data_IF_483746427250
#
_entry.id   IF_483746427250
#
_cell.length_a   1.000
_cell.length_b   1.000
_cell.length_c   1.000
_cell.angle_alpha   90.00
_cell.angle_beta   90.00
_cell.angle_gamma   90.00
#
_symmetry.space_group_name_H-M   'P 1'
#
loop_
_entity.id
_entity.type
_entity.pdbx_description
1 polymer ?
#
# COMPACT_ATOMS: atom_id res chain seq x y z
N UNK A 1 4.71 46.10 35.58
CA UNK A 1 5.76 44.97 35.45
C UNK A 1 5.23 43.85 35.71
N UNK A 2 4.40 43.39 36.78
CA UNK A 2 3.26 41.87 36.98
C UNK A 2 2.72 41.43 35.41
N UNK A 3 1.69 42.87 35.12
CA UNK A 3 1.59 42.69 34.04
C UNK A 3 1.88 41.79 32.97
N UNK A 4 2.84 42.71 32.45
CA UNK A 4 3.94 42.56 31.30
C UNK A 4 5.11 40.86 31.54
N UNK A 5 5.16 40.65 32.84
CA UNK A 5 5.69 39.24 33.31
C UNK A 5 4.20 37.98 32.75
N UNK A 6 3.17 38.38 33.44
CA UNK A 6 2.08 37.02 33.44
C UNK A 6 1.73 37.34 31.68
N UNK A 7 1.77 38.27 30.85
CA UNK A 7 1.97 38.41 29.18
C UNK A 7 3.16 37.61 28.86
N UNK A 8 4.31 37.63 29.15
CA UNK A 8 5.10 36.83 28.91
C UNK A 8 5.36 34.71 29.24
N UNK A 9 4.37 34.88 30.04
CA UNK A 9 4.55 33.95 30.44
C UNK A 9 3.04 32.68 29.99
N UNK A 10 2.17 33.76 29.19
CA UNK A 10 1.22 33.24 28.71
C UNK A 10 1.69 33.10 27.19
N UNK A 11 2.52 34.09 26.82
CA UNK A 11 3.33 33.64 25.06
C UNK A 11 4.01 32.64 25.08
N UNK A 12 4.81 32.37 26.35
CA UNK A 12 5.57 31.45 26.36
C UNK A 12 5.14 29.75 26.55
N UNK A 13 3.86 30.10 27.43
CA UNK A 13 2.80 28.51 27.26
C UNK A 13 2.91 28.14 25.96
N UNK A 14 1.76 29.18 25.38
CA UNK A 14 0.80 28.94 24.55
C UNK A 14 2.49 28.71 23.41
N UNK A 15 3.41 29.26 22.51
CA UNK A 15 4.74 28.58 22.22
C UNK A 15 5.45 27.41 22.69
N UNK A 16 5.22 27.09 23.82
CA UNK A 16 5.55 25.34 24.25
C UNK A 16 4.38 24.13 23.56
N UNK A 17 3.05 25.00 23.59
CA UNK A 17 1.68 24.24 23.02
C UNK A 17 1.45 24.07 21.72
N UNK A 18 1.87 25.04 21.31
CA UNK A 18 1.91 25.18 19.92
C UNK A 18 2.80 24.46 19.16
N UNK A 19 4.23 24.18 19.37
CA UNK A 19 5.35 23.55 19.48
C UNK A 19 5.31 21.60 19.30
N UNK A 20 4.29 21.52 20.83
CA UNK A 20 4.57 20.60 20.80
C UNK A 20 3.12 19.27 19.67
N UNK A 21 2.07 20.61 19.45
CA UNK A 21 1.40 20.13 18.89
C UNK A 21 1.58 19.58 17.50
N UNK A 22 2.93 20.77 16.40
CA UNK A 22 3.45 20.49 15.53
C UNK A 22 4.12 19.50 15.39
N UNK A 23 5.03 19.22 16.66
CA UNK A 23 5.99 18.20 16.64
C UNK A 23 5.57 16.90 16.22
N UNK A 24 4.24 16.60 17.42
CA UNK A 24 3.27 15.51 17.08
C UNK A 24 2.34 15.07 15.63
N UNK A 25 2.16 15.99 15.25
CA UNK A 25 1.80 16.14 13.57
C UNK A 25 2.66 15.57 12.52
N UNK A 26 3.90 16.27 12.80
CA UNK A 26 4.81 16.06 12.33
C UNK A 26 5.06 14.70 11.87
N UNK A 27 5.70 14.19 13.25
CA UNK A 27 6.06 12.93 13.90
C UNK A 27 4.78 12.23 12.99
N UNK A 28 3.58 12.21 13.39
CA UNK A 28 2.58 11.74 12.94
C UNK A 28 2.52 11.18 10.88
N UNK A 29 2.55 12.55 10.69
CA UNK A 29 2.86 12.49 8.71
C UNK A 29 4.00 11.94 8.76
N UNK A 30 5.21 11.86 8.92
CA UNK A 30 6.50 11.34 8.55
C UNK A 30 6.15 9.61 8.96
N UNK A 31 5.52 9.52 9.92
CA UNK A 31 5.45 7.39 10.02
C UNK A 31 4.37 7.21 8.76
N UNK A 32 3.19 8.09 8.62
CA UNK A 32 2.58 7.16 7.80
C UNK A 32 2.95 7.47 6.17
N UNK A 33 3.62 8.29 6.18
CA UNK A 33 4.57 8.59 4.65
C UNK A 33 5.62 7.24 4.74
N UNK A 34 6.32 7.08 6.14
CA UNK A 34 7.01 5.83 5.87
C UNK A 34 6.43 4.36 6.03
N UNK A 35 5.48 4.26 6.53
CA UNK A 35 4.28 3.12 6.32
C UNK A 35 3.86 3.05 5.15
N UNK A 36 3.70 3.77 4.08
CA UNK A 36 2.83 4.01 2.80
C UNK A 36 3.96 3.54 1.80
N UNK A 37 5.24 4.03 2.22
CA UNK A 37 6.36 3.72 1.43
C UNK A 37 6.87 2.32 1.36
N UNK A 38 7.03 2.11 2.74
CA UNK A 38 7.14 0.47 3.22
C UNK A 38 5.97 -0.67 2.78
N UNK A 39 5.66 -0.29 2.77
CA UNK A 39 4.56 -1.42 2.04
C UNK A 39 4.26 -1.11 0.34
N UNK A 40 4.27 -0.17 0.12
CA UNK A 40 4.47 -0.13 -1.71
C UNK A 40 5.34 -0.75 -1.89
N UNK A 41 7.09 -0.64 -0.96
CA UNK A 41 8.15 -1.27 -1.15
C UNK A 41 7.95 -3.02 -1.54
N UNK A 42 7.30 -3.34 -0.12
CA UNK A 42 7.23 -4.98 0.07
C UNK A 42 6.08 -5.18 -1.01
N UNK A 43 5.20 -4.74 -0.94
CA UNK A 43 4.93 -4.99 -2.44
C UNK A 43 5.28 -5.07 -3.79
N UNK A 44 6.04 -4.01 -4.01
CA UNK A 44 6.73 -3.98 -5.60
C UNK A 44 7.56 -5.45 -5.19
N UNK A 45 8.41 -5.37 -4.30
CA UNK A 45 9.13 -6.82 -3.92
C UNK A 45 8.82 -8.34 -4.53
N UNK A 46 7.44 -8.18 -3.59
CA UNK A 46 6.45 -9.35 -4.05
C UNK A 46 5.78 -9.51 -5.50
N UNK A 47 5.20 -8.53 -6.10
CA UNK A 47 5.32 -8.58 -7.34
C UNK A 47 6.35 -8.88 -8.86
N UNK A 48 7.74 -8.32 -8.35
CA UNK A 48 8.86 -9.05 -8.84
C UNK A 48 9.27 -10.44 -8.42
N UNK A 49 9.24 -10.65 -7.58
CA UNK A 49 9.46 -12.46 -7.25
C UNK A 49 8.47 -12.83 -7.88
N UNK A 50 7.12 -12.96 -7.70
CA UNK A 50 5.88 -13.60 -8.58
C UNK A 50 6.19 -13.19 -9.86
N UNK A 51 6.34 -12.14 -10.98
CA UNK A 51 6.94 -12.21 -12.07
C UNK A 51 8.11 -12.92 -12.16
N UNK A 52 9.05 -12.81 -11.69
CA UNK A 52 10.46 -14.01 -11.71
C UNK A 52 10.15 -15.41 -11.93
N UNK A 53 8.93 -15.78 -10.79
CA UNK A 53 8.68 -17.54 -10.78
C UNK A 53 7.67 -17.93 -11.99
N UNK A 54 6.29 -16.94 -12.39
CA UNK A 54 5.29 -16.77 -13.45
C UNK A 54 5.62 -16.54 -14.41
N UNK A 55 6.46 -15.86 -15.18
CA UNK A 55 6.96 -15.39 -16.10
C UNK A 55 6.33 -16.46 -17.43
N UNK A 56 5.13 -16.41 -18.11
CA UNK A 56 5.20 -17.14 -19.46
C UNK A 56 4.07 -18.34 -19.27
N UNK A 57 3.64 -18.18 -17.76
CA UNK A 57 2.79 -18.85 -16.93
C UNK A 57 1.48 -18.86 -18.30
N UNK A 58 0.92 -19.93 -18.42
CA UNK A 58 -0.37 -19.98 -19.42
C UNK A 58 -1.31 -19.54 -18.49
N UNK A 59 -2.36 -18.66 -19.18
CA UNK A 59 -3.60 -18.07 -18.73
C UNK A 59 -4.16 -18.83 -17.74
N UNK A 60 -5.05 -20.00 -18.14
CA UNK A 60 -5.58 -20.95 -17.85
C UNK A 60 -4.71 -21.56 -16.29
N UNK A 61 -3.80 -21.60 -16.51
CA UNK A 61 -2.80 -21.79 -14.90
C UNK A 61 -2.86 -20.77 -14.24
N UNK A 62 -2.41 -19.81 -14.48
CA UNK A 62 -2.54 -18.34 -13.55
C UNK A 62 -3.73 -18.19 -13.31
N UNK A 63 -5.13 -18.80 -13.47
CA UNK A 63 -6.37 -18.63 -13.26
C UNK A 63 -6.79 -19.64 -12.08
N UNK A 64 -6.04 -20.68 -12.51
CA UNK A 64 -6.51 -22.05 -11.49
C UNK A 64 -5.28 -21.61 -9.91
N UNK A 65 -4.50 -21.36 -10.20
CA UNK A 65 -3.66 -20.65 -9.04
C UNK A 65 -3.83 -19.89 -7.95
N UNK A 66 -4.66 -18.99 -9.17
CA UNK A 66 -5.57 -17.51 -8.43
C UNK A 66 -6.61 -18.29 -7.37
N UNK A 67 -7.42 -18.88 -8.15
CA UNK A 67 -8.95 -19.43 -7.59
C UNK A 67 -8.09 -20.42 -6.40
N UNK A 68 -7.23 -20.86 -6.47
CA UNK A 68 -6.97 -22.10 -5.21
C UNK A 68 -6.52 -20.84 -3.90
N UNK A 69 -5.98 -19.84 -4.20
CA UNK A 69 -5.28 -18.88 -3.37
C UNK A 69 -6.58 -18.00 -2.75
N UNK A 70 -7.77 -17.62 -3.25
CA UNK A 70 -9.30 -17.37 -2.81
C UNK A 70 -9.28 -17.95 -2.07
N UNK A 71 -9.54 -19.32 -2.69
CA UNK A 71 -10.54 -20.67 -2.01
C UNK A 71 -9.90 -20.75 -0.70
N UNK A 72 -8.29 -20.77 -0.21
CA UNK A 72 -7.09 -20.48 0.90
C UNK A 72 -7.18 -19.51 1.81
N UNK A 73 -7.76 -18.10 1.34
CA UNK A 73 -8.02 -17.18 2.03
C UNK A 73 -8.91 -17.34 3.34
N UNK A 74 -8.61 -17.64 4.44
CA UNK A 74 -9.94 -17.83 5.11
C UNK A 74 -9.81 -16.47 6.21
N UNK A 75 -11.42 -15.43 5.44
CA UNK A 75 -11.62 -13.70 6.15
C UNK A 75 -12.87 -13.53 5.60
N UNK A 76 -13.89 -13.64 4.97
CA UNK A 76 -15.03 -13.49 4.58
C UNK A 76 -14.96 -11.73 3.26
N UNK A 77 -13.81 -11.65 2.97
CA UNK A 77 -14.01 -10.75 2.08
C UNK A 77 -13.54 -11.34 0.87
N UNK A 78 -14.60 -11.94 -0.26
CA UNK A 78 -14.60 -12.88 -1.28
C UNK A 78 -13.51 -11.90 -2.11
N UNK A 79 -12.19 -12.49 -2.18
CA UNK A 79 -11.21 -12.15 -3.07
C UNK A 79 -11.62 -12.49 -4.50
N UNK A 80 -11.82 -11.39 -5.01
CA UNK A 80 -12.91 -10.92 -6.20
C UNK A 80 -11.27 -11.00 -7.16
N UNK A 81 -11.42 -12.33 -8.59
CA UNK A 81 -10.78 -12.51 -9.67
C UNK A 81 -11.53 -11.70 -10.81
N UNK A 82 -11.32 -10.81 -11.27
CA UNK A 82 -11.27 -9.98 -12.43
C UNK A 82 -10.44 -10.04 -13.64
N UNK A 83 -11.35 -10.38 -15.18
CA UNK A 83 -10.78 -10.53 -16.62
C UNK A 83 -11.01 -9.10 -16.89
N UNK A 84 -10.12 -8.64 -17.65
CA UNK A 84 -10.64 -7.17 -18.50
C UNK A 84 -9.41 -7.20 -19.59
N UNK A 85 -9.95 -8.04 -20.63
CA UNK A 85 -8.72 -7.95 -21.89
C UNK A 85 -7.52 -9.00 -21.22
N UNK A 86 -6.91 -8.34 -21.40
CA UNK A 86 -4.98 -9.20 -21.34
C UNK A 86 -4.80 -8.64 -19.72
N UNK A 87 -5.67 -8.42 -18.93
CA UNK A 87 -5.55 -8.01 -17.61
C UNK A 87 -6.18 -9.08 -16.63
N UNK A 88 -5.50 -9.70 -15.73
CA UNK A 88 -6.19 -10.43 -14.75
C UNK A 88 -5.83 -9.67 -13.52
N UNK A 89 -6.97 -9.26 -12.67
CA UNK A 89 -7.16 -8.52 -11.35
C UNK A 89 -7.29 -9.57 -10.02
N UNK A 90 -6.37 -9.83 -9.41
CA UNK A 90 -6.92 -10.67 -7.78
C UNK A 90 -6.49 -9.17 -6.84
N UNK A 91 -7.68 -8.43 -6.60
CA UNK A 91 -7.98 -7.64 -5.28
C UNK A 91 -7.18 -6.45 -6.14
N UNK A 92 -6.18 -5.74 -5.34
CA UNK A 92 -5.21 -5.12 -5.96
C UNK A 92 -3.78 -5.29 -6.89
N UNK A 93 -3.90 -6.40 -6.99
CA UNK A 93 -2.51 -7.15 -7.64
C UNK A 93 -3.20 -7.21 -8.89
N UNK A 94 -2.27 -6.69 -9.89
CA UNK A 94 -2.67 -7.26 -11.54
C UNK A 94 -2.00 -7.77 -12.15
N UNK A 95 -2.25 -8.63 -12.91
CA UNK A 95 -1.53 -9.37 -14.09
C UNK A 95 -1.63 -9.41 -15.70
N UNK A 96 -0.23 -9.23 -16.32
CA UNK A 96 -0.77 -8.61 -17.62
C UNK A 96 -0.46 -9.86 -18.27
N UNK A 97 -1.18 -10.07 -19.48
CA UNK A 97 -0.72 -11.85 -20.15
C UNK A 97 -0.48 -10.53 -21.47
N UNK A 98 0.41 -11.77 -22.28
CA UNK A 98 0.58 -11.60 -23.83
C UNK A 98 0.52 -12.73 -24.33
N UNK A 99 -0.23 -12.62 -25.54
CA UNK A 99 -0.48 -13.92 -25.75
C UNK A 99 -1.56 -15.34 -25.19
N UNK A 100 -1.84 -14.59 -24.34
CA UNK A 100 -2.56 -16.02 -23.49
C UNK A 100 -1.25 -16.46 -21.95
N UNK A 101 -0.41 -15.38 -22.04
CA UNK A 101 0.71 -15.89 -20.87
C UNK A 101 1.25 -14.56 -19.96
N UNK A 102 1.41 -15.17 -18.94
CA UNK A 102 2.10 -14.17 -18.22
C UNK A 102 3.36 -13.35 -18.08
N UNK A 103 3.15 -12.02 -18.67
CA UNK A 103 4.56 -11.41 -19.20
C UNK A 103 5.08 -10.48 -17.96
N UNK A 104 3.89 -9.65 -16.85
CA UNK A 104 4.42 -8.86 -16.07
C UNK A 104 3.40 -8.58 -14.84
N UNK A 105 3.79 -8.24 -13.81
CA UNK A 105 2.84 -8.45 -12.50
C UNK A 105 2.93 -6.91 -11.73
N UNK A 106 1.49 -6.41 -11.59
CA UNK A 106 1.81 -4.85 -10.41
C UNK A 106 1.42 -3.75 -11.48
N UNK A 107 1.41 -4.30 -12.98
CA UNK A 107 0.59 -2.79 -13.96
C UNK A 107 -0.55 -3.09 -13.92
N UNK A 108 -1.68 -2.50 -13.87
CA UNK A 108 -3.16 -2.32 -13.84
C UNK A 108 -3.36 -1.54 -15.17
N UNK A 109 -2.76 -0.78 -15.12
CA UNK A 109 -2.99 0.55 -16.27
C UNK A 109 -1.92 0.21 -18.24
#
# INVERSE_FOLDING_TARGET
MKVVFAVLALAIGLNLVLASLWIDRSISLAYMEASARSSDQAMRSLERLLEQEWKGLPEAMLLEKLQRAAKQAQGGAGILIKKEGDIVSFDEACFRLNQGRLVRVGECS
#
